data_IF_152619869734
#
_entry.id   IF_152619869734
#
_cell.length_a   1.000
_cell.length_b   1.000
_cell.length_c   1.000
_cell.angle_alpha   90.00
_cell.angle_beta   90.00
_cell.angle_gamma   90.00
#
_symmetry.space_group_name_H-M   'P 1'
#
loop_
_entity.id
_entity.type
_entity.pdbx_description
1 polymer ?
#
# COMPACT_ATOMS: atom_id res chain seq x y z
N UNK A 1 -18.77 18.24 26.51
CA UNK A 1 -18.33 19.29 26.49
C UNK A 1 -17.26 19.41 27.74
N UNK A 2 -16.05 19.86 27.72
CA UNK A 2 -15.13 19.39 28.86
C UNK A 2 -15.18 19.94 30.38
N UNK A 3 -15.68 21.27 30.50
CA UNK A 3 -16.44 21.75 31.96
C UNK A 3 -17.33 20.68 32.62
N UNK A 4 -18.56 20.61 31.81
CA UNK A 4 -19.33 19.45 32.74
C UNK A 4 -18.56 17.88 32.82
N UNK A 5 -17.93 17.78 31.62
CA UNK A 5 -17.13 16.15 32.33
C UNK A 5 -16.35 16.56 33.39
N UNK A 6 -15.87 17.68 33.85
CA UNK A 6 -14.71 17.79 35.20
C UNK A 6 -15.51 17.70 36.10
N UNK A 7 -16.74 18.53 35.95
CA UNK A 7 -18.03 18.91 37.46
C UNK A 7 -18.22 17.32 37.50
N UNK A 8 -18.25 16.68 36.76
CA UNK A 8 -19.31 15.02 37.10
C UNK A 8 -18.16 13.80 37.00
N UNK A 9 -17.32 13.80 36.80
CA UNK A 9 -16.24 12.71 36.80
C UNK A 9 -16.09 12.67 38.25
N UNK A 10 -15.92 13.46 38.96
CA UNK A 10 -15.07 12.74 40.29
C UNK A 10 -16.07 11.83 41.19
N UNK A 11 -17.84 11.84 40.59
CA UNK A 11 -18.95 11.32 40.81
C UNK A 11 -19.04 9.67 40.71
N UNK A 12 -18.46 9.68 39.62
CA UNK A 12 -18.29 8.06 39.19
C UNK A 12 -17.56 7.26 40.24
N UNK A 13 -18.83 6.05 40.29
CA UNK A 13 -18.28 4.88 41.50
C UNK A 13 -17.68 3.61 40.45
N UNK A 14 -17.19 2.78 41.92
CA UNK A 14 -16.43 1.74 41.68
C UNK A 14 -17.64 0.32 41.62
N UNK A 15 -18.54 0.93 42.01
CA UNK A 15 -19.92 -0.49 42.86
C UNK A 15 -20.40 -1.45 41.43
N UNK A 16 -19.46 -1.76 41.13
CA UNK A 16 -19.91 -2.76 40.00
C UNK A 16 -18.98 -4.13 40.34
N UNK A 17 -19.19 -5.51 39.94
CA UNK A 17 -18.89 -6.53 39.89
C UNK A 17 -17.33 -6.63 39.82
N UNK A 18 -16.85 -5.91 38.61
CA UNK A 18 -15.45 -5.61 38.58
C UNK A 18 -14.16 -4.19 39.43
N UNK A 19 -15.12 -3.64 40.02
CA UNK A 19 -14.20 -2.88 40.80
C UNK A 19 -13.75 -1.66 40.03
N UNK A 20 -14.16 -1.59 38.49
CA UNK A 20 -14.07 -0.38 38.06
C UNK A 20 -14.45 0.77 37.38
N UNK A 21 -13.90 1.45 37.62
CA UNK A 21 -14.46 3.17 37.62
C UNK A 21 -15.17 2.89 35.31
N UNK A 22 -16.15 3.25 35.62
CA UNK A 22 -17.00 3.00 33.94
C UNK A 22 -16.99 4.17 33.65
N UNK A 23 -16.34 4.95 32.63
CA UNK A 23 -16.95 6.55 32.00
C UNK A 23 -18.16 6.55 31.64
N UNK A 24 -18.62 5.39 30.91
CA UNK A 24 -19.74 5.63 30.59
C UNK A 24 -20.99 5.46 32.08
N UNK A 25 -20.67 5.44 33.08
CA UNK A 25 -21.76 5.75 34.10
C UNK A 25 -22.08 7.49 34.21
N UNK A 26 -21.27 8.06 33.51
CA UNK A 26 -21.17 9.66 33.94
C UNK A 26 -22.74 10.03 32.95
N UNK A 27 -22.86 9.22 32.15
CA UNK A 27 -24.09 9.43 31.06
C UNK A 27 -25.53 9.71 32.26
N UNK A 28 -25.24 8.16 32.48
CA UNK A 28 -26.70 8.42 33.98
C UNK A 28 -26.29 10.08 35.16
N UNK A 29 -25.06 9.84 35.68
CA UNK A 29 -25.36 11.25 36.68
C UNK A 29 -25.56 12.28 35.54
N UNK A 30 -25.25 12.25 34.23
CA UNK A 30 -25.87 13.63 34.20
C UNK A 30 -27.47 13.67 33.80
N UNK A 31 -28.03 12.56 33.43
CA UNK A 31 -29.15 12.15 33.43
C UNK A 31 -30.50 12.73 34.57
N UNK A 32 -29.11 12.36 35.65
CA UNK A 32 -30.01 12.21 37.01
C UNK A 32 -29.77 13.79 38.02
N UNK A 33 -28.76 15.02 36.94
CA UNK A 33 -28.59 15.90 37.39
C UNK A 33 -29.18 16.58 36.58
N UNK A 34 -30.42 16.34 35.59
CA UNK A 34 -31.08 17.11 35.17
C UNK A 34 -30.36 18.10 34.01
N UNK A 35 -29.23 17.25 33.51
CA UNK A 35 -28.20 17.48 32.19
C UNK A 35 -28.51 16.93 30.80
N UNK A 36 -28.73 17.74 29.74
CA UNK A 36 -28.87 16.98 28.49
C UNK A 36 -27.83 16.44 27.82
N UNK A 37 -28.15 15.58 27.67
CA UNK A 37 -27.12 14.09 27.19
C UNK A 37 -27.80 14.18 25.33
N UNK A 38 -27.06 14.22 24.32
CA UNK A 38 -27.60 13.66 23.12
C UNK A 38 -26.27 12.52 23.15
N UNK A 39 -27.33 11.65 22.18
CA UNK A 39 -26.69 10.42 21.43
C UNK A 39 -26.51 10.45 19.78
N UNK A 40 -25.24 10.45 19.40
CA UNK A 40 -25.12 9.46 17.94
C UNK A 40 -25.16 8.63 17.53
N UNK A 41 -26.10 7.64 16.69
CA UNK A 41 -25.49 6.79 16.36
C UNK A 41 -24.24 6.23 15.14
N UNK A 42 -23.62 5.75 14.93
CA UNK A 42 -22.58 5.58 14.23
C UNK A 42 -23.42 4.56 13.04
N UNK A 43 -23.27 4.90 11.44
CA UNK A 43 -23.90 3.88 10.75
C UNK A 43 -23.03 2.65 10.48
N UNK A 44 -21.64 2.70 10.61
CA UNK A 44 -20.80 1.87 10.40
C UNK A 44 -20.29 1.63 11.98
N UNK A 45 -20.28 0.25 12.27
CA UNK A 45 -19.85 -0.21 13.54
C UNK A 45 -18.27 -0.19 13.28
N UNK A 46 -17.42 -0.74 12.21
CA UNK A 46 -16.58 -0.56 12.50
C UNK A 46 -15.72 0.35 13.21
N UNK A 47 -15.64 1.59 12.48
CA UNK A 47 -15.32 2.84 13.39
C UNK A 47 -15.69 2.94 14.62
N UNK A 48 -16.26 2.33 15.43
CA UNK A 48 -16.31 2.35 16.95
C UNK A 48 -15.89 1.19 17.96
N UNK A 49 -15.58 0.25 16.81
CA UNK A 49 -15.66 -0.76 17.56
C UNK A 49 -13.90 -1.42 18.75
N UNK A 50 -14.19 -1.47 19.84
CA UNK A 50 -13.12 -1.53 20.48
C UNK A 50 -12.33 -3.21 20.21
N UNK A 51 -10.80 -2.56 20.73
CA UNK A 51 -10.29 -3.98 20.68
C UNK A 51 -9.63 -4.05 21.85
N UNK A 52 -9.55 -5.32 22.10
CA UNK A 52 -9.02 -5.63 23.90
C UNK A 52 -8.17 -7.26 23.57
N UNK A 53 -8.10 -7.43 22.52
CA UNK A 53 -7.27 -8.98 22.22
C UNK A 53 -6.64 -8.41 21.06
N UNK A 54 -5.32 -9.41 20.49
CA UNK A 54 -5.07 -10.00 19.70
C UNK A 54 -6.22 -10.49 18.10
N UNK A 55 -6.89 -10.81 18.75
CA UNK A 55 -7.40 -11.47 17.97
C UNK A 55 -8.85 -10.52 17.21
N UNK A 56 -8.99 -9.55 18.25
CA UNK A 56 -10.24 -8.23 17.98
C UNK A 56 -9.48 -7.40 17.29
N UNK A 57 -7.91 -7.02 17.27
CA UNK A 57 -7.40 -6.23 15.96
C UNK A 57 -7.03 -7.24 14.66
N UNK A 58 -6.84 -8.41 14.89
CA UNK A 58 -6.81 -9.23 13.36
C UNK A 58 -8.18 -9.18 12.69
N UNK A 59 -9.28 -9.28 13.19
CA UNK A 59 -10.51 -9.55 12.93
C UNK A 59 -11.21 -8.20 12.13
N UNK A 60 -10.61 -6.97 12.88
CA UNK A 60 -11.14 -5.55 12.45
C UNK A 60 -10.09 -5.19 11.41
N UNK A 61 -9.05 -5.63 11.43
CA UNK A 61 -8.14 -5.11 10.26
C UNK A 61 -8.50 -5.81 8.98
N UNK A 62 -8.79 -7.53 8.99
CA UNK A 62 -9.36 -8.02 7.87
C UNK A 62 -10.94 -7.47 7.89
N UNK A 63 -11.58 -7.19 8.11
CA UNK A 63 -12.52 -6.18 7.68
C UNK A 63 -12.47 -4.91 7.68
N UNK A 64 -11.60 -4.04 7.76
CA UNK A 64 -11.04 -2.83 7.32
C UNK A 64 -10.12 -3.19 5.72
N UNK A 65 -9.58 -3.75 5.54
CA UNK A 65 -8.59 -4.18 4.32
C UNK A 65 -9.67 -5.00 2.99
N UNK A 66 -10.96 -5.49 3.69
CA UNK A 66 -11.35 -5.63 2.80
C UNK A 66 -12.54 -4.90 2.26
N UNK A 67 -12.65 -3.94 3.20
CA UNK A 67 -13.96 -2.82 2.73
C UNK A 67 -13.16 -1.87 1.98
N UNK A 68 -11.48 -1.49 2.34
CA UNK A 68 -10.77 -1.11 1.19
C UNK A 68 -10.78 -1.65 -0.62
N UNK A 69 -10.78 -3.13 -0.61
CA UNK A 69 -10.48 -3.52 -1.67
C UNK A 69 -12.32 -3.46 -2.36
N UNK A 70 -13.25 -3.45 -1.70
CA UNK A 70 -14.70 -3.58 -1.58
C UNK A 70 -14.84 -2.35 -2.38
N UNK A 71 -14.58 -1.25 -1.80
CA UNK A 71 -14.23 0.24 -2.69
C UNK A 71 -13.70 0.72 -3.66
N UNK A 72 -12.40 -0.38 -4.12
CA UNK A 72 -11.91 -0.45 -5.50
C UNK A 72 -12.85 -1.26 -6.63
N UNK A 73 -13.25 -2.15 -5.77
CA UNK A 73 -14.25 -2.35 -6.77
C UNK A 73 -15.47 -1.58 -7.38
N UNK A 74 -16.47 -1.21 -6.46
CA UNK A 74 -17.24 -0.14 -6.81
C UNK A 74 -16.64 0.98 -7.68
N UNK A 75 -15.50 1.36 -7.68
CA UNK A 75 -14.93 2.49 -8.44
C UNK A 75 -14.24 2.01 -9.44
N UNK A 76 -14.68 0.46 -9.87
CA UNK A 76 -14.60 0.14 -11.52
C UNK A 76 -13.16 -0.15 -11.46
N UNK A 77 -12.37 -0.88 -9.98
CA UNK A 77 -10.70 -1.68 -10.74
C UNK A 77 -11.61 -3.08 -10.43
N UNK A 78 -11.04 -4.13 -11.18
CA UNK A 78 -11.25 -5.51 -10.98
C UNK A 78 -10.26 -5.71 -9.93
N UNK A 79 -10.52 -6.29 -8.79
CA UNK A 79 -9.97 -7.11 -7.74
C UNK A 79 -10.23 -8.47 -7.89
N UNK A 80 -9.42 -9.08 -8.00
CA UNK A 80 -9.76 -10.51 -8.08
C UNK A 80 -10.21 -11.42 -7.03
N UNK A 81 -9.73 -11.17 -5.76
CA UNK A 81 -9.89 -11.80 -4.39
C UNK A 81 -9.77 -10.56 -3.67
N UNK A 82 -11.12 -10.14 -3.05
CA UNK A 82 -10.54 -8.79 -1.95
C UNK A 82 -10.00 -9.49 -0.51
N UNK A 83 -10.15 -11.23 -0.11
CA UNK A 83 -9.58 -11.47 1.00
C UNK A 83 -7.94 -12.01 0.90
N UNK A 84 -7.73 -11.87 -0.57
CA UNK A 84 -6.27 -11.97 -0.81
C UNK A 84 -5.40 -10.52 -1.22
N UNK A 85 -6.01 -9.19 -1.06
CA UNK A 85 -5.61 -8.06 -1.19
C UNK A 85 -5.35 -7.32 0.12
N UNK A 86 -3.74 -6.99 0.43
CA UNK A 86 -3.82 -6.52 1.34
C UNK A 86 -2.97 -5.18 1.25
N UNK A 87 -3.41 -3.80 1.96
CA UNK A 87 -3.70 -2.41 1.19
C UNK A 87 -3.19 -1.89 2.93
N UNK A 88 -2.27 -1.67 3.18
CA UNK A 88 -1.53 -1.19 4.02
C UNK A 88 -1.11 0.17 4.22
N UNK A 89 -2.07 0.94 3.30
CA UNK A 89 -1.42 2.60 3.09
C UNK A 89 -2.44 2.93 2.27
N UNK A 90 -1.75 4.25 0.98
CA UNK A 90 -3.17 4.65 0.24
C UNK A 90 -2.85 4.37 -0.97
N UNK A 91 -3.86 3.26 -1.41
CA UNK A 91 -3.66 2.97 -3.11
C UNK A 91 -4.69 3.75 -3.66
N UNK A 92 -4.12 4.67 -4.65
CA UNK A 92 -4.63 4.90 -5.91
C UNK A 92 -4.62 4.19 -7.08
N UNK A 93 -5.90 4.19 -7.58
CA UNK A 93 -6.15 3.49 -8.86
C UNK A 93 -7.00 4.50 -9.70
N UNK A 94 -6.65 4.18 -11.47
CA UNK A 94 -7.35 4.69 -12.33
C UNK A 94 -8.48 3.90 -12.43
N UNK A 95 -9.25 4.56 -13.39
CA UNK A 95 -10.38 3.13 -14.10
C UNK A 95 -9.46 1.82 -15.19
N UNK A 96 -10.33 0.96 -15.23
CA UNK A 96 -9.88 -0.41 -16.07
C UNK A 96 -7.93 -0.92 -15.15
N UNK A 97 -7.79 -0.56 -14.02
CA UNK A 97 -7.03 -1.61 -13.39
C UNK A 97 -7.53 -3.16 -13.05
N UNK A 98 -6.69 -3.82 -12.76
CA UNK A 98 -6.73 -5.56 -12.82
C UNK A 98 -5.69 -5.65 -11.71
N UNK A 99 -5.82 -6.21 -10.42
CA UNK A 99 -5.18 -6.62 -9.54
C UNK A 99 -5.84 -8.28 -9.43
N UNK A 100 -4.76 -9.19 -9.28
CA UNK A 100 -4.23 -10.38 -8.65
C UNK A 100 -4.62 -10.90 -7.58
N UNK A 101 -4.61 -12.00 -7.35
CA UNK A 101 -4.53 -12.55 -6.16
C UNK A 101 -3.08 -12.23 -5.07
N UNK A 102 -3.04 -12.68 -3.80
CA UNK A 102 -1.86 -12.26 -2.91
C UNK A 102 -0.89 -10.77 -3.34
N UNK A 103 -1.37 -9.93 -3.69
CA UNK A 103 -0.66 -8.40 -3.99
C UNK A 103 -0.81 -7.42 -3.05
N UNK A 104 0.33 -7.14 -2.62
CA UNK A 104 0.43 -5.83 -0.92
C UNK A 104 0.87 -4.93 -2.16
N UNK A 105 0.30 -3.94 -0.88
CA UNK A 105 0.46 -2.72 -1.10
C UNK A 105 0.88 -1.84 -0.23
N UNK A 106 1.62 -1.07 0.09
CA UNK A 106 2.23 -0.19 0.94
C UNK A 106 2.75 0.76 0.83
N UNK A 107 2.43 1.87 2.29
CA UNK A 107 2.78 3.44 1.87
C UNK A 107 1.89 4.12 0.76
N UNK A 108 2.17 4.98 0.09
CA UNK A 108 1.93 5.60 -1.05
C UNK A 108 2.15 4.87 -2.54
N UNK A 109 1.31 4.22 -2.63
CA UNK A 109 1.10 3.45 -3.97
C UNK A 109 -0.39 4.21 -5.43
N UNK A 110 0.31 4.80 -6.29
CA UNK A 110 -0.62 4.93 -7.21
C UNK A 110 -0.30 4.41 -8.74
N UNK A 111 -1.57 4.04 -9.37
CA UNK A 111 -1.79 3.13 -9.96
C UNK A 111 -2.86 3.42 -11.54
N UNK A 112 -1.89 3.61 -12.47
CA UNK A 112 -2.49 4.55 -13.70
C UNK A 112 -3.77 3.52 -14.59
N UNK A 113 -4.41 4.08 -15.09
CA UNK A 113 -5.26 3.07 -15.98
C UNK A 113 -4.93 2.17 -17.20
N UNK A 114 -5.82 1.01 -17.10
CA UNK A 114 -5.75 -0.14 -17.83
C UNK A 114 -4.16 -1.08 -17.48
N UNK A 115 -3.67 -0.76 -15.77
CA UNK A 115 -2.96 -1.08 -15.85
C UNK A 115 -3.27 -2.80 -15.00
N UNK A 116 -2.18 -3.97 -14.96
CA UNK A 116 -2.29 -4.65 -14.68
C UNK A 116 -1.08 -5.24 -13.70
N UNK A 117 -1.60 -5.61 -12.45
CA UNK A 117 -1.05 -6.04 -11.52
C UNK A 117 -0.67 -7.65 -11.07
N UNK A 118 0.16 -8.13 -11.50
CA UNK A 118 -0.14 -9.69 -11.46
C UNK A 118 0.29 -10.30 -10.23
N UNK A 119 -0.03 -11.56 -9.54
CA UNK A 119 -0.26 -12.35 -8.17
C UNK A 119 1.04 -11.92 -8.12
N UNK A 120 1.26 -12.31 -6.43
CA UNK A 120 2.47 -12.37 -5.26
C UNK A 120 3.08 -11.04 -5.62
N UNK A 121 2.45 -9.41 -6.26
CA UNK A 121 3.87 -8.74 -6.24
C UNK A 121 3.71 -7.80 -4.92
N UNK A 122 4.66 -7.46 -4.98
CA UNK A 122 4.79 -5.83 -3.68
C UNK A 122 5.14 -5.21 -4.18
N UNK A 123 4.01 -3.82 -3.59
CA UNK A 123 4.13 -2.86 -4.38
C UNK A 123 4.36 -1.37 -3.38
N UNK A 124 5.27 -0.88 -2.86
CA UNK A 124 6.08 0.26 -1.65
C UNK A 124 6.40 1.45 -2.43
N UNK A 125 5.44 2.80 -1.98
CA UNK A 125 5.87 4.18 -2.41
C UNK A 125 6.33 4.19 -3.70
N UNK A 126 5.80 3.96 -4.53
CA UNK A 126 5.85 3.72 -6.09
C UNK A 126 4.57 4.27 -6.83
N UNK A 127 4.73 5.08 -8.27
CA UNK A 127 3.80 5.29 -9.25
C UNK A 127 3.95 4.13 -10.51
N UNK A 128 2.90 3.98 -11.15
CA UNK A 128 2.79 3.14 -12.12
C UNK A 128 2.05 3.78 -12.85
N UNK A 129 2.26 3.79 -14.26
CA UNK A 129 1.89 4.51 -15.31
C UNK A 129 0.77 4.03 -15.97
N UNK A 130 -0.18 4.07 -17.13
CA UNK A 130 -0.90 3.38 -18.13
C UNK A 130 -0.58 2.17 -18.33
N UNK A 131 -1.24 1.67 -19.09
CA UNK A 131 -1.26 0.46 -19.88
C UNK A 131 0.15 -0.40 -19.02
N UNK A 132 0.68 -0.48 -18.03
CA UNK A 132 1.54 -1.11 -17.15
C UNK A 132 1.38 -2.82 -17.15
N UNK A 133 2.20 -3.55 -17.35
CA UNK A 133 1.75 -4.99 -17.04
C UNK A 133 3.11 -5.32 -15.59
N UNK A 134 3.18 -5.23 -15.08
CA UNK A 134 3.58 -5.87 -13.88
C UNK A 134 3.04 -7.61 -13.48
N UNK A 135 4.29 -8.45 -14.05
CA UNK A 135 4.34 -9.25 -13.84
C UNK A 135 4.54 -10.44 -12.74
N UNK A 136 3.79 -11.44 -12.28
CA UNK A 136 3.66 -12.36 -11.22
C UNK A 136 4.94 -11.60 -10.44
N UNK A 137 4.68 -12.32 -9.02
CA UNK A 137 6.21 -11.99 -8.11
C UNK A 137 7.20 -11.23 -8.31
N UNK A 138 6.90 -9.81 -9.22
CA UNK A 138 7.64 -8.51 -8.75
C UNK A 138 7.63 -7.96 -7.70
N UNK A 139 8.45 -7.51 -7.18
CA UNK A 139 8.76 -5.81 -6.00
C UNK A 139 9.27 -4.95 -6.72
N UNK A 140 8.25 -3.88 -6.45
CA UNK A 140 8.82 -2.63 -6.50
C UNK A 140 8.54 -1.90 -5.20
N UNK A 141 9.91 -1.44 -4.97
CA UNK A 141 9.77 -0.01 -3.85
C UNK A 141 10.86 0.90 -4.11
N UNK A 142 9.96 2.27 -3.94
CA UNK A 142 10.41 3.44 -3.91
C UNK A 142 11.02 4.26 -5.64
N UNK A 143 9.98 3.52 -6.88
CA UNK A 143 10.14 3.43 -7.74
C UNK A 143 8.70 4.16 -8.74
N UNK A 144 9.61 4.84 -10.09
CA UNK A 144 8.36 4.92 -10.91
C UNK A 144 8.22 4.44 -12.45
N UNK A 145 7.34 3.99 -12.67
CA UNK A 145 7.35 2.92 -13.79
C UNK A 145 6.39 4.07 -15.23
N UNK A 146 6.82 4.58 -16.05
CA UNK A 146 6.26 5.39 -16.82
C UNK A 146 5.62 4.02 -17.91
N UNK A 147 4.64 4.85 -18.93
CA UNK A 147 3.39 4.11 -19.41
C UNK A 147 3.92 3.03 -20.47
N UNK A 148 3.01 1.98 -20.49
CA UNK A 148 3.11 1.27 -21.69
C UNK A 148 4.22 0.31 -21.36
N UNK A 149 4.85 0.23 -20.25
CA UNK A 149 5.56 -0.86 -19.77
C UNK A 149 5.44 -2.20 -19.36
N UNK A 150 6.45 -2.99 -19.25
CA UNK A 150 6.03 -4.57 -18.89
C UNK A 150 7.24 -4.58 -17.77
N UNK A 151 7.41 -4.85 -16.41
CA UNK A 151 7.82 -5.72 -15.56
C UNK A 151 8.01 -6.94 -15.15
N UNK A 152 8.59 -7.49 -15.02
CA UNK A 152 8.40 -8.73 -14.58
C UNK A 152 8.26 -10.04 -15.20
N UNK A 153 8.23 -11.45 -14.91
CA UNK A 153 8.69 -11.28 -13.52
C UNK A 153 9.67 -11.59 -13.19
N UNK A 154 9.55 -11.83 -11.54
CA UNK A 154 10.63 -12.45 -10.54
C UNK A 154 11.72 -10.81 -11.15
N UNK A 155 11.27 -9.88 -10.91
CA UNK A 155 11.88 -8.49 -11.39
C UNK A 155 11.95 -7.51 -9.80
N UNK A 156 13.10 -7.18 -9.84
CA UNK A 156 13.48 -6.34 -8.06
C UNK A 156 13.72 -4.92 -8.75
N UNK A 157 12.70 -3.88 -8.63
CA UNK A 157 12.53 -2.26 -8.90
C UNK A 157 13.38 -1.88 -7.67
N UNK A 158 14.44 -1.20 -7.04
CA UNK A 158 14.63 -0.60 -5.66
C UNK A 158 14.26 0.92 -5.78
N UNK A 159 14.91 1.23 -4.88
CA UNK A 159 14.41 3.12 -4.53
C UNK A 159 15.39 4.08 -5.68
N UNK A 160 14.87 5.13 -6.17
CA UNK A 160 15.47 6.02 -6.80
C UNK A 160 15.73 5.76 -8.37
N UNK A 161 14.98 4.55 -8.88
CA UNK A 161 14.97 4.09 -9.94
C UNK A 161 13.56 4.95 -10.55
N UNK A 162 13.91 5.06 -12.33
CA UNK A 162 13.03 6.01 -13.10
C UNK A 162 12.85 5.26 -14.10
N UNK A 163 12.03 3.86 -14.41
CA UNK A 163 11.96 3.54 -16.16
C UNK A 163 10.52 4.70 -16.80
N UNK A 164 11.14 5.08 -17.90
CA UNK A 164 10.38 5.64 -18.64
C UNK A 164 9.77 5.01 -19.62
N UNK A 165 8.72 5.43 -20.63
CA UNK A 165 7.60 5.36 -21.12
C UNK A 165 8.31 3.69 -22.07
N UNK A 166 7.30 2.55 -21.90
CA UNK A 166 7.70 1.36 -23.38
C UNK A 166 9.06 0.31 -22.99
N UNK A 167 8.87 0.84 -22.05
CA UNK A 167 10.22 -0.39 -21.37
C UNK A 167 9.87 -1.89 -20.77
N UNK A 168 10.77 -3.00 -21.14
CA UNK A 168 10.58 -3.91 -21.00
C UNK A 168 11.65 -4.53 -20.19
N UNK A 169 11.21 -4.91 -18.65
CA UNK A 169 11.88 -5.11 -17.54
C UNK A 169 11.62 -7.01 -17.47
N UNK A 170 12.98 -8.04 -17.63
CA UNK A 170 11.94 -9.13 -17.72
C UNK A 170 12.58 -9.73 -16.60
N UNK A 171 12.40 -11.26 -16.73
CA UNK A 171 12.43 -12.20 -15.38
C UNK A 171 13.96 -12.32 -14.95
N UNK A 172 14.13 -11.98 -12.95
CA UNK A 172 15.32 -12.01 -12.44
C UNK A 172 16.47 -10.81 -12.70
N UNK A 173 16.03 -9.79 -13.18
CA UNK A 173 16.78 -8.58 -13.18
C UNK A 173 16.24 -7.34 -11.78
N UNK A 174 17.10 -6.98 -11.17
CA UNK A 174 17.22 -6.07 -10.41
C UNK A 174 17.67 -4.59 -10.61
N UNK A 175 17.17 -3.45 -10.70
CA UNK A 175 17.32 -2.11 -10.97
C UNK A 175 17.41 -0.92 -9.84
N UNK A 176 19.11 -0.86 -9.62
CA UNK A 176 18.54 0.08 -8.22
C UNK A 176 19.16 1.97 -8.90
N UNK A 177 17.98 2.40 -8.23
CA UNK A 177 18.65 4.01 -8.12
C UNK A 177 19.14 4.32 -9.72
N UNK A 178 18.46 4.24 -10.91
CA UNK A 178 18.78 4.06 -12.10
C UNK A 178 17.75 4.98 -13.09
N UNK A 179 18.03 5.67 -14.33
CA UNK A 179 17.18 6.28 -15.30
C UNK A 179 17.25 4.74 -16.69
N UNK A 180 15.87 4.41 -16.62
CA UNK A 180 15.86 3.83 -17.68
C UNK A 180 14.97 4.54 -18.61
N UNK A 181 15.68 4.67 -19.78
CA UNK A 181 15.34 5.32 -21.26
C UNK A 181 14.13 4.53 -22.08
N UNK A 182 13.70 5.44 -22.68
CA UNK A 182 12.24 4.89 -23.27
C UNK A 182 12.65 3.80 -24.45
N UNK A 183 11.80 2.70 -24.01
CA UNK A 183 11.96 1.72 -25.18
C UNK A 183 12.99 0.60 -25.15
N UNK A 184 13.96 1.20 -23.58
CA UNK A 184 15.26 0.19 -23.23
C UNK A 184 14.31 -1.20 -23.11
N UNK A 185 14.88 -2.37 -23.41
CA UNK A 185 14.61 -3.31 -22.48
C UNK A 185 16.44 -3.87 -21.89
N UNK A 186 15.62 -4.79 -21.46
CA UNK A 186 16.31 -5.80 -19.89
C UNK A 186 15.66 -6.76 -19.28
N UNK A 187 15.96 -7.98 -20.06
CA UNK A 187 14.76 -8.88 -20.05
C UNK A 187 15.39 -9.97 -19.16
N UNK A 188 16.90 -10.14 -19.17
CA UNK A 188 17.47 -11.21 -18.78
C UNK A 188 18.51 -11.28 -17.47
N UNK A 189 18.51 -11.74 -16.24
CA UNK A 189 19.28 -11.69 -15.19
C UNK A 189 20.56 -10.98 -14.83
N UNK A 190 19.67 -9.71 -14.98
CA UNK A 190 20.76 -8.48 -15.07
C UNK A 190 20.79 -7.79 -13.79
N UNK A 191 21.57 -6.93 -13.31
CA UNK A 191 21.52 -5.71 -12.34
C UNK A 191 22.06 -4.84 -13.20
N UNK A 192 21.03 -3.35 -12.87
CA UNK A 192 21.78 -2.66 -12.96
C UNK A 192 21.61 -1.57 -11.92
N UNK A 193 22.57 -0.84 -11.49
CA UNK A 193 23.00 -0.54 -11.01
C UNK A 193 23.05 1.12 -10.35
N UNK A 194 23.05 2.52 -10.16
CA UNK A 194 23.34 3.18 -10.04
C UNK A 194 23.85 3.64 -11.30
N UNK A 195 22.88 3.79 -12.55
CA UNK A 195 23.35 3.83 -14.29
C UNK A 195 22.22 4.72 -14.89
N UNK A 196 22.47 5.53 -15.97
CA UNK A 196 21.90 6.10 -16.85
C UNK A 196 21.95 5.80 -17.97
N UNK A 197 20.67 4.64 -19.05
CA UNK A 197 20.76 3.73 -20.00
C UNK A 197 19.56 4.97 -20.68
N UNK A 198 20.28 5.07 -22.05
CA UNK A 198 19.70 5.78 -23.24
C UNK A 198 18.39 5.24 -23.72
N UNK A 199 17.75 5.32 -24.60
CA UNK A 199 16.78 5.89 -25.43
C UNK A 199 16.86 4.12 -26.58
N UNK A 200 15.97 3.05 -26.27
CA UNK A 200 16.06 2.17 -27.36
C UNK A 200 17.25 0.59 -26.97
N UNK A 201 18.09 0.91 -26.27
CA UNK A 201 18.97 -0.12 -25.27
C UNK A 201 18.55 -1.08 -25.25
N UNK A 202 19.40 -2.29 -25.45
CA UNK A 202 18.86 -3.55 -24.92
C UNK A 202 20.15 -4.77 -24.54
N UNK A 203 19.98 -4.46 -23.30
CA UNK A 203 20.84 -5.33 -22.31
C UNK A 203 21.20 -7.08 -22.33
N UNK A 204 21.87 -7.24 -23.00
CA UNK A 204 22.07 -8.56 -22.61
C UNK A 204 21.81 -9.44 -21.48
N UNK A 205 22.06 -10.39 -21.61
CA UNK A 205 21.29 -11.24 -20.50
C UNK A 205 23.03 -11.68 -19.67
N UNK A 206 22.62 -11.95 -18.55
CA UNK A 206 24.11 -11.67 -17.56
C UNK A 206 24.68 -10.19 -17.28
N UNK A 207 24.38 -9.13 -17.73
CA UNK A 207 25.17 -7.75 -17.89
C UNK A 207 24.86 -7.50 -15.98
N UNK A 208 26.02 -6.79 -15.56
CA UNK A 208 26.16 -6.13 -14.21
C UNK A 208 26.51 -5.23 -14.52
N UNK A 209 26.28 -4.12 -14.41
CA UNK A 209 26.52 -2.59 -14.13
C UNK A 209 27.66 -2.67 -12.81
N UNK A 210 29.07 -2.72 -12.72
CA UNK A 210 29.89 -2.12 -12.12
C UNK A 210 29.91 -0.97 -10.96
N UNK A 211 28.73 -0.74 -10.25
CA UNK A 211 29.04 0.35 -9.50
C UNK A 211 29.38 0.73 -8.39
N UNK A 212 29.92 -0.58 -7.87
CA UNK A 212 30.73 -0.59 -6.85
C UNK A 212 32.02 -1.36 -6.99
N UNK A 213 33.33 -0.64 -6.24
CA UNK A 213 34.44 -1.48 -6.11
C UNK A 213 34.85 -2.15 -5.27
N UNK A 214 34.20 -2.24 -3.95
CA UNK A 214 34.81 -2.51 -2.69
C UNK A 214 34.79 -0.95 -1.83
N UNK A 215 35.14 0.22 -2.22
CA UNK A 215 35.15 1.48 -1.70
C UNK A 215 34.39 2.54 -1.98
N UNK A 216 34.23 2.75 -3.25
CA UNK A 216 33.65 3.87 -4.06
C UNK A 216 32.39 3.53 -4.23
N UNK A 217 31.42 3.97 -4.77
CA UNK A 217 30.27 3.97 -6.05
C UNK A 217 29.97 4.49 -7.09
N UNK A 218 30.09 3.86 -7.98
CA UNK A 218 30.46 4.62 -9.23
C UNK A 218 29.14 4.33 -10.99
N UNK A 219 29.12 5.76 -11.03
CA UNK A 219 27.97 5.70 -11.85
C UNK A 219 28.11 5.02 -13.63
N UNK A 220 27.02 4.10 -13.78
CA UNK A 220 27.74 3.87 -15.91
C UNK A 220 26.02 4.56 -16.39
N UNK A 221 27.07 4.99 -17.46
CA UNK A 221 26.28 5.86 -18.44
C UNK A 221 26.17 5.20 -20.02
#
# INVERSE_FOLDING_TARGET
HEKVLREYISQIKNNNHKKEYYLTDIIKILIDNNKKVSTFKFTDELEVTGVNSKIDLINLEQQYLRQKAENLLESGTLVRDPARTDIRGNLRVSQNVEIDINCVFEDDVSIGENSIIGHNSFLNRCKIGKNVYIKPNTIIFGATIGDNCTVGPFARIRPGTKILESCNIGNFVEIKNSLIGKGTKVNHLSYVGDATLGKNVNIGAGAITCNYDGVNKHKTI
#
